data_IF_317208069987
#
_entry.id   IF_317208069987
#
_cell.length_a   1.000
_cell.length_b   1.000
_cell.length_c   1.000
_cell.angle_alpha   90.00
_cell.angle_beta   90.00
_cell.angle_gamma   90.00
#
_symmetry.space_group_name_H-M   'P 1'
#
loop_
_entity.id
_entity.type
_entity.pdbx_description
1 polymer ?
#
# COMPACT_ATOMS: atom_id res chain seq x y z
N UNK A 1 12.78 -15.91 9.23
CA UNK A 1 13.74 -14.07 8.93
C UNK A 1 13.74 -14.86 7.59
N UNK A 2 13.40 -13.76 6.74
CA UNK A 2 14.01 -14.08 5.31
C UNK A 2 14.31 -12.33 4.85
N UNK A 3 15.24 -12.15 4.18
CA UNK A 3 15.69 -10.91 3.09
C UNK A 3 15.56 -10.96 2.12
N UNK A 4 15.19 -9.37 1.49
CA UNK A 4 15.03 -9.39 0.37
C UNK A 4 15.41 -7.90 0.23
N UNK A 5 15.96 -7.31 -0.99
CA UNK A 5 16.52 -6.31 -1.85
C UNK A 5 15.85 -5.68 -2.52
N UNK A 6 15.70 -4.32 -2.51
CA UNK A 6 15.15 -3.45 -3.58
C UNK A 6 16.70 -2.53 -3.94
N UNK A 7 16.49 -2.70 -5.26
CA UNK A 7 17.81 -1.59 -5.82
C UNK A 7 16.85 -1.02 -6.59
N UNK A 8 17.08 0.26 -6.47
CA UNK A 8 16.58 1.69 -7.30
C UNK A 8 17.64 2.93 -6.91
N UNK A 9 16.83 3.86 -8.18
CA UNK A 9 17.72 4.66 -8.64
C UNK A 9 18.07 5.76 -7.55
N UNK A 10 16.91 5.87 -6.52
CA UNK A 10 16.99 6.84 -5.27
C UNK A 10 17.61 6.14 -4.21
N UNK A 11 18.11 4.82 -4.00
CA UNK A 11 19.04 4.04 -3.15
C UNK A 11 18.44 2.52 -3.15
N UNK A 12 18.81 2.23 -2.49
CA UNK A 12 18.74 0.65 -1.73
C UNK A 12 18.02 0.32 -0.50
N UNK A 13 17.02 -0.67 -0.19
CA UNK A 13 16.98 -1.23 0.28
C UNK A 13 16.74 -2.37 0.81
N UNK A 14 17.03 -2.69 2.20
CA UNK A 14 17.06 -4.08 2.76
C UNK A 14 15.30 -4.52 3.43
N UNK A 15 15.04 -5.22 2.85
CA UNK A 15 13.49 -5.46 3.52
C UNK A 15 13.80 -6.92 4.18
N UNK A 16 13.49 -7.04 5.72
CA UNK A 16 13.94 -8.19 6.69
C UNK A 16 12.10 -8.85 7.34
N UNK A 17 12.03 -9.45 6.38
CA UNK A 17 10.93 -10.35 6.70
C UNK A 17 10.64 -11.38 8.06
N UNK A 18 9.77 -11.58 9.05
CA UNK A 18 9.65 -11.88 10.26
C UNK A 18 10.83 -11.23 11.03
N UNK A 19 11.62 -10.48 11.13
CA UNK A 19 12.21 -9.49 11.85
C UNK A 19 11.54 -9.10 13.13
N UNK A 20 12.06 -8.98 14.59
CA UNK A 20 11.97 -8.37 15.67
C UNK A 20 11.79 -6.79 15.47
N UNK A 21 10.77 -5.86 15.85
CA UNK A 21 11.50 -4.43 16.13
C UNK A 21 12.12 -4.17 16.98
N UNK A 22 12.71 -5.11 18.62
CA UNK A 22 13.30 -5.24 19.08
C UNK A 22 14.86 -5.21 18.48
N UNK A 23 14.83 -6.09 17.39
CA UNK A 23 16.37 -5.91 17.00
C UNK A 23 17.08 -4.52 15.94
N UNK A 24 15.82 -3.57 16.38
CA UNK A 24 16.22 -2.55 15.74
C UNK A 24 17.65 -1.76 15.84
N UNK A 25 18.25 -2.24 17.05
CA UNK A 25 19.90 -1.76 17.02
C UNK A 25 20.61 -2.87 16.13
N UNK A 26 20.35 -3.80 15.53
CA UNK A 26 21.32 -4.34 14.31
C UNK A 26 20.92 -3.79 12.88
N UNK A 27 20.56 -2.82 13.09
CA UNK A 27 20.03 -1.89 11.68
C UNK A 27 20.62 -0.81 12.07
N UNK A 28 20.59 -0.36 12.88
CA UNK A 28 20.79 1.15 12.89
C UNK A 28 21.10 1.35 14.70
N UNK A 29 22.27 2.18 14.26
CA UNK A 29 22.90 3.05 16.05
C UNK A 29 21.79 3.27 16.43
N UNK A 30 21.30 2.42 17.92
CA UNK A 30 20.38 2.82 18.57
C UNK A 30 19.97 4.93 19.00
N UNK A 31 21.26 5.13 19.25
CA UNK A 31 21.76 6.50 19.78
C UNK A 31 21.44 7.57 19.03
N UNK A 32 21.16 7.15 17.64
CA UNK A 32 20.69 7.86 16.55
C UNK A 32 19.46 7.71 16.42
N UNK A 33 18.46 7.34 16.37
CA UNK A 33 17.18 7.00 16.40
C UNK A 33 16.01 8.10 16.61
N UNK A 34 15.80 9.06 15.70
CA UNK A 34 14.13 9.25 16.79
C UNK A 34 13.03 8.38 15.70
N UNK A 35 12.39 8.12 16.57
CA UNK A 35 10.78 7.54 15.56
C UNK A 35 9.59 8.33 15.74
N UNK A 36 9.18 8.53 14.35
CA UNK A 36 8.44 8.51 13.82
C UNK A 36 6.88 7.63 14.31
N UNK A 37 5.94 7.88 15.57
CA UNK A 37 5.11 6.84 15.46
C UNK A 37 3.81 7.27 15.14
N UNK A 38 2.61 6.52 14.70
CA UNK A 38 1.55 6.68 14.71
C UNK A 38 0.88 6.51 15.91
N UNK A 39 -0.09 7.93 16.57
CA UNK A 39 -0.37 7.82 18.29
C UNK A 39 -1.62 6.53 18.56
N UNK A 40 -2.39 5.78 17.59
CA UNK A 40 -2.62 4.23 18.46
C UNK A 40 -1.67 3.60 18.70
N UNK A 41 -0.40 3.69 17.66
CA UNK A 41 0.59 2.39 18.09
C UNK A 41 1.62 2.77 18.97
N UNK A 42 1.76 4.43 19.27
CA UNK A 42 2.25 4.73 20.05
C UNK A 42 2.06 4.08 21.42
N UNK A 43 0.36 3.71 21.19
CA UNK A 43 -0.18 4.07 22.70
C UNK A 43 -0.10 2.13 22.77
N UNK A 44 -0.34 1.60 21.71
CA UNK A 44 -0.41 0.27 21.99
C UNK A 44 0.83 -0.43 22.45
N UNK A 45 2.29 -0.41 21.46
CA UNK A 45 3.55 -0.87 21.42
C UNK A 45 4.37 0.25 22.46
N UNK A 46 3.82 0.88 23.53
CA UNK A 46 4.38 2.01 24.44
C UNK A 46 5.51 1.48 24.76
N UNK A 47 5.51 0.27 25.37
CA UNK A 47 7.37 -0.84 25.53
C UNK A 47 8.32 -0.73 24.86
N UNK A 48 7.82 -0.71 23.34
CA UNK A 48 8.99 -1.11 22.26
C UNK A 48 9.46 0.13 21.91
N UNK A 49 9.05 1.84 21.64
CA UNK A 49 9.33 2.49 22.17
C UNK A 49 9.95 3.71 22.95
N UNK A 50 9.62 2.82 24.46
CA UNK A 50 10.01 4.10 25.53
C UNK A 50 11.64 4.11 25.35
N UNK A 51 12.73 3.44 25.25
CA UNK A 51 14.16 3.25 25.12
C UNK A 51 14.69 4.45 24.18
N UNK A 52 13.82 5.55 23.09
CA UNK A 52 14.17 5.78 22.28
C UNK A 52 13.32 7.28 21.97
N UNK A 53 13.78 8.35 21.42
CA UNK A 53 13.15 9.30 21.24
C UNK A 53 12.32 9.68 20.31
N UNK A 54 10.73 10.37 20.55
CA UNK A 54 10.24 9.81 19.54
C UNK A 54 8.93 10.98 19.38
N UNK A 55 8.53 11.16 18.17
CA UNK A 55 7.45 12.19 17.94
C UNK A 55 6.13 11.37 17.45
N UNK A 56 5.33 12.00 17.76
CA UNK A 56 3.71 11.79 17.53
C UNK A 56 3.75 12.57 15.97
N UNK A 57 2.90 11.51 15.18
CA UNK A 57 3.02 12.18 13.99
C UNK A 57 1.10 11.90 13.93
N UNK A 58 0.10 11.43 14.42
CA UNK A 58 -1.03 11.52 14.70
C UNK A 58 -1.19 10.26 14.19
N UNK A 59 -2.71 10.34 13.67
CA UNK A 59 -3.67 8.94 13.14
C UNK A 59 -4.31 9.39 11.82
N UNK A 60 -4.29 8.50 10.79
CA UNK A 60 -5.22 8.33 9.56
C UNK A 60 -4.95 9.41 8.53
N UNK A 61 -5.93 9.83 7.87
CA UNK A 61 -5.28 10.07 6.31
C UNK A 61 -5.41 11.71 6.76
N UNK A 62 -5.69 12.14 7.57
CA UNK A 62 -6.08 13.70 8.22
C UNK A 62 -4.53 13.95 8.57
N UNK A 63 -3.92 13.11 9.21
CA UNK A 63 -2.30 13.40 9.26
C UNK A 63 -1.45 13.23 8.23
N UNK A 64 -1.76 13.13 7.11
CA UNK A 64 -0.82 13.34 5.68
C UNK A 64 -0.82 14.99 5.52
N UNK A 65 -0.34 15.72 5.63
CA UNK A 65 -0.36 16.79 5.97
C UNK A 65 0.69 18.03 5.64
N UNK A 66 0.70 18.61 5.05
CA UNK A 66 2.70 20.31 4.85
C UNK A 66 2.50 20.25 6.46
N UNK A 67 1.13 20.51 7.50
CA UNK A 67 1.20 21.08 8.12
C UNK A 67 2.06 20.44 9.35
N UNK A 68 1.47 18.51 8.93
CA UNK A 68 2.10 17.84 10.08
C UNK A 68 2.87 17.73 9.38
N UNK A 69 4.06 18.03 8.45
CA UNK A 69 5.58 17.68 8.50
C UNK A 69 6.55 19.09 9.21
N UNK A 70 5.87 20.56 8.96
CA UNK A 70 6.23 21.70 9.76
C UNK A 70 6.62 21.43 11.23
N UNK A 71 5.34 20.71 11.80
CA UNK A 71 5.68 20.04 13.11
C UNK A 71 6.21 19.22 13.68
N UNK A 72 6.97 17.99 12.33
CA UNK A 72 7.79 16.94 12.71
C UNK A 72 8.90 17.61 12.74
N UNK A 73 9.29 18.37 11.48
CA UNK A 73 10.81 19.23 11.20
C UNK A 73 10.74 20.34 12.17
N UNK A 74 10.31 20.82 13.12
CA UNK A 74 10.39 21.34 14.49
C UNK A 74 10.60 20.58 15.97
N UNK A 75 10.17 19.46 15.77
CA UNK A 75 10.06 18.59 16.75
C UNK A 75 12.07 17.85 17.04
N UNK A 76 11.64 17.27 15.25
CA UNK A 76 13.26 16.82 15.13
C UNK A 76 14.52 18.14 15.70
N UNK A 77 14.55 19.25 15.19
CA UNK A 77 15.45 20.27 16.11
C UNK A 77 15.13 20.03 17.04
N UNK A 78 13.85 20.18 17.81
CA UNK A 78 13.98 20.14 19.44
C UNK A 78 14.49 18.52 19.84
N UNK A 79 14.76 17.82 19.61
CA UNK A 79 15.16 16.68 19.73
C UNK A 79 16.70 16.62 19.56
N UNK A 80 17.43 17.56 18.96
CA UNK A 80 18.89 17.27 18.25
C UNK A 80 18.74 16.48 17.47
N UNK A 81 18.04 16.63 16.52
CA UNK A 81 18.21 15.59 14.97
C UNK A 81 19.53 16.38 14.19
N UNK A 82 20.91 15.33 14.06
CA UNK A 82 21.81 15.82 12.81
C UNK A 82 21.34 14.98 12.12
N UNK A 83 22.80 15.67 10.93
CA UNK A 83 23.06 14.67 9.62
C UNK A 83 23.30 13.12 9.48
N UNK A 84 23.27 12.95 11.39
CA UNK A 84 23.88 11.09 11.39
C UNK A 84 22.69 10.50 12.08
N UNK A 85 21.34 11.00 12.29
CA UNK A 85 20.25 10.64 12.81
C UNK A 85 19.89 9.62 11.69
N UNK A 86 19.29 8.79 12.37
CA UNK A 86 18.26 7.77 11.26
C UNK A 86 16.54 8.07 11.86
N UNK A 87 15.99 8.51 11.07
CA UNK A 87 14.39 8.19 11.36
C UNK A 87 14.14 6.94 11.04
N UNK A 88 12.93 6.54 11.92
CA UNK A 88 12.41 5.10 11.59
C UNK A 88 10.67 5.58 11.83
N UNK A 89 10.09 5.33 10.74
CA UNK A 89 8.78 5.05 10.88
C UNK A 89 8.27 4.08 11.85
N UNK A 90 6.85 4.04 12.32
CA UNK A 90 6.42 3.14 12.81
C UNK A 90 5.23 3.56 13.10
N UNK A 91 4.56 2.28 12.09
CA UNK A 91 3.02 2.73 12.30
C UNK A 91 2.26 2.17 10.49
N UNK A 92 1.33 2.27 10.64
CA UNK A 92 0.72 1.87 8.96
C UNK A 92 1.03 2.94 7.71
N UNK A 93 0.78 2.39 6.70
CA UNK A 93 1.13 3.47 5.51
C UNK A 93 1.11 5.18 5.73
N UNK A 94 0.37 5.53 5.96
CA UNK A 94 0.18 7.08 6.42
C UNK A 94 1.54 7.64 7.33
N UNK A 95 1.79 6.83 8.21
CA UNK A 95 3.21 6.74 8.80
C UNK A 95 4.72 6.42 8.39
N UNK A 96 4.60 5.68 7.38
CA UNK A 96 5.39 5.54 6.67
C UNK A 96 5.59 6.90 5.93
N UNK A 97 4.61 7.12 4.92
CA UNK A 97 4.64 7.85 4.00
C UNK A 97 5.50 9.33 4.59
N UNK A 98 4.74 9.67 6.15
CA UNK A 98 4.91 10.79 6.66
C UNK A 98 6.48 10.61 6.83
N UNK A 99 7.00 9.93 7.60
CA UNK A 99 8.15 9.80 7.79
C UNK A 99 9.29 10.01 7.05
N UNK A 100 9.22 9.20 5.82
CA UNK A 100 9.81 8.96 4.35
C UNK A 100 9.83 10.50 4.22
N UNK A 101 9.12 10.85 3.83
CA UNK A 101 9.21 12.17 3.25
C UNK A 101 9.33 13.11 4.46
N UNK A 102 9.29 13.26 5.98
CA UNK A 102 9.96 14.25 6.16
C UNK A 102 11.51 14.30 6.64
N UNK A 103 12.22 12.57 6.61
CA UNK A 103 13.25 12.42 6.57
C UNK A 103 14.29 12.98 5.59
N UNK A 104 13.34 12.44 4.20
CA UNK A 104 13.85 13.36 3.29
C UNK A 104 14.19 14.68 2.31
N UNK A 105 13.37 15.40 3.35
CA UNK A 105 13.27 17.04 2.78
C UNK A 105 14.06 17.68 4.21
N UNK A 106 13.99 17.00 5.56
CA UNK A 106 15.14 17.52 6.55
C UNK A 106 16.42 17.63 6.40
N UNK A 107 17.11 19.31 6.87
CA UNK A 107 18.56 18.78 6.06
C UNK A 107 18.41 18.64 5.18
N UNK A 108 17.84 18.18 4.12
CA UNK A 108 18.40 18.00 2.51
C UNK A 108 18.35 16.42 2.75
N UNK A 109 17.88 15.73 3.17
CA UNK A 109 17.86 14.28 3.97
C UNK A 109 18.42 14.00 4.91
N UNK A 110 17.74 12.70 5.20
CA UNK A 110 18.47 12.29 6.56
C UNK A 110 18.20 10.56 6.29
N UNK A 111 18.78 9.74 6.50
CA UNK A 111 18.90 8.12 6.80
C UNK A 111 17.24 7.92 6.95
N UNK A 112 16.54 6.79 6.93
CA UNK A 112 15.51 6.73 7.52
C UNK A 112 15.09 5.27 7.27
N UNK A 113 14.11 4.52 7.87
CA UNK A 113 14.10 3.08 7.89
C UNK A 113 12.34 3.08 8.71
N UNK A 114 11.74 2.02 8.23
CA UNK A 114 10.25 1.91 8.02
C UNK A 114 10.30 0.88 8.89
N UNK A 115 9.07 0.53 10.05
CA UNK A 115 8.68 -0.89 10.78
C UNK A 115 7.17 -0.51 10.82
N UNK A 116 6.51 -1.52 9.66
CA UNK A 116 4.92 -1.23 9.23
C UNK A 116 4.56 -1.99 10.10
N UNK A 117 3.53 -1.65 10.79
CA UNK A 117 2.55 -2.12 11.62
C UNK A 117 1.56 -2.64 11.23
N UNK A 118 0.79 -2.34 9.85
CA UNK A 118 -0.08 -2.79 9.30
C UNK A 118 -0.20 -3.35 8.21
N UNK A 119 -0.56 -5.08 8.20
CA UNK A 119 -0.73 -5.83 6.68
C UNK A 119 -0.46 -5.18 5.55
N UNK A 120 -1.37 -4.36 5.02
CA UNK A 120 -1.37 -3.55 4.33
C UNK A 120 0.01 -2.43 3.69
N UNK A 121 0.24 -2.30 4.80
CA UNK A 121 1.95 -1.43 4.96
C UNK A 121 3.07 -2.69 4.68
N UNK A 122 3.46 -3.84 5.17
CA UNK A 122 3.86 -4.68 5.15
C UNK A 122 4.30 -5.39 4.12
N UNK A 123 2.88 -5.27 3.23
CA UNK A 123 3.18 -5.72 1.66
C UNK A 123 2.75 -5.24 0.59
N UNK A 124 2.99 -3.72 1.03
CA UNK A 124 2.76 -2.39 0.09
C UNK A 124 3.52 -1.40 0.19
N UNK A 125 2.75 -0.56 1.37
CA UNK A 125 2.83 0.86 1.10
C UNK A 125 4.71 1.28 2.36
N UNK A 126 5.08 0.69 2.77
CA UNK A 126 6.26 0.70 2.95
C UNK A 126 7.10 0.24 2.14
N UNK A 127 6.96 -0.52 1.21
CA UNK A 127 7.90 -0.96 -0.43
C UNK A 127 7.83 0.02 -1.35
N UNK A 128 9.09 0.11 -2.09
CA UNK A 128 9.31 0.96 -3.12
C UNK A 128 9.32 2.79 -3.28
N UNK A 129 9.60 3.41 -1.95
CA UNK A 129 10.11 4.71 -1.95
C UNK A 129 9.24 5.58 -2.05
N UNK A 130 7.97 5.63 -2.49
CA UNK A 130 7.36 6.61 -2.65
C UNK A 130 6.70 7.18 -1.38
N UNK A 131 7.13 8.50 -0.80
CA UNK A 131 6.62 9.10 0.26
C UNK A 131 6.08 9.90 -0.30
N UNK A 132 4.87 10.72 0.45
CA UNK A 132 4.26 11.93 0.37
C UNK A 132 3.12 12.72 1.42
N UNK A 133 2.21 13.45 1.24
CA UNK A 133 1.49 14.20 1.71
C UNK A 133 0.63 14.44 1.04
N UNK A 134 -0.59 14.82 1.51
CA UNK A 134 -1.65 15.46 0.83
C UNK A 134 -1.83 17.11 0.46
N UNK A 135 -2.27 17.55 -0.17
CA UNK A 135 -2.32 19.40 -0.38
C UNK A 135 -3.83 19.38 -1.03
N UNK A 136 -4.72 20.16 -0.12
CA UNK A 136 -6.01 20.40 -1.18
C UNK A 136 -7.41 19.38 -1.11
N UNK A 137 -7.17 18.57 -0.69
CA UNK A 137 -8.36 17.33 -0.86
C UNK A 137 -7.42 15.80 -1.88
N UNK A 138 -6.39 16.52 -2.58
CA UNK A 138 -5.23 15.82 -3.05
C UNK A 138 -4.85 14.76 -2.86
N UNK A 139 -4.68 13.72 -2.88
CA UNK A 139 -3.78 12.36 -2.04
C UNK A 139 -2.87 12.50 -2.83
N UNK A 140 -1.38 12.19 -1.74
CA UNK A 140 0.07 12.03 -2.22
C UNK A 140 0.79 13.25 -3.49
N UNK A 141 -0.05 14.49 -3.37
CA UNK A 141 0.43 15.47 -4.44
C UNK A 141 1.59 15.81 -4.77
N UNK A 142 1.83 15.94 -3.15
CA UNK A 142 3.30 15.90 -2.68
C UNK A 142 4.35 15.35 -2.03
N UNK A 143 5.30 14.78 -3.00
CA UNK A 143 6.17 13.51 -2.63
C UNK A 143 7.78 13.54 -3.30
N UNK A 144 7.94 12.62 -2.90
CA UNK A 144 9.62 11.99 -3.22
C UNK A 144 9.39 10.73 -3.23
N UNK A 145 10.19 10.14 -4.59
CA UNK A 145 10.68 8.81 -4.34
C UNK A 145 12.02 8.70 -3.97
N UNK A 146 12.31 8.03 -2.30
CA UNK A 146 13.48 8.12 -2.36
C UNK A 146 13.29 6.46 -1.00
N UNK A 147 14.15 5.46 -1.36
CA UNK A 147 14.01 4.34 -0.68
C UNK A 147 15.00 4.49 1.05
N UNK A 148 13.72 3.91 1.69
CA UNK A 148 13.87 3.47 3.33
C UNK A 148 14.93 2.53 3.00
N UNK A 149 16.18 3.10 3.70
CA UNK A 149 17.58 1.87 3.94
C UNK A 149 17.32 0.64 4.37
N UNK A 150 16.01 0.42 5.01
CA UNK A 150 15.79 -0.82 6.03
C UNK A 150 13.78 -0.96 6.19
N UNK A 151 13.22 -2.14 5.57
CA UNK A 151 12.07 -2.11 6.03
C UNK A 151 12.07 -3.29 6.99
N UNK A 152 11.59 -2.75 8.31
CA UNK A 152 11.46 -3.95 9.65
C UNK A 152 9.77 -4.83 9.53
N UNK A 153 10.13 -5.88 8.75
CA UNK A 153 8.27 -6.82 8.97
C UNK A 153 8.44 -7.69 10.14
N UNK A 154 7.84 -6.94 11.23
CA UNK A 154 7.55 -8.05 12.61
C UNK A 154 6.03 -8.07 12.47
N UNK A 155 5.53 -9.44 12.07
CA UNK A 155 4.38 -10.10 12.50
C UNK A 155 3.82 -9.69 13.73
N UNK A 156 4.32 -10.02 14.97
CA UNK A 156 3.51 -9.53 16.34
C UNK A 156 2.87 -8.48 16.41
N UNK A 157 3.42 -7.08 15.52
CA UNK A 157 2.89 -6.21 15.17
C UNK A 157 1.31 -6.02 14.79
N UNK A 158 1.08 -6.90 14.20
CA UNK A 158 -0.34 -7.00 13.47
C UNK A 158 -1.22 -7.67 14.43
N UNK A 159 -0.96 -8.48 15.67
CA UNK A 159 -2.02 -8.61 16.85
C UNK A 159 -2.73 -7.87 17.19
N UNK A 160 -2.58 -6.32 16.97
CA UNK A 160 -3.56 -5.08 17.59
C UNK A 160 -4.38 -4.66 16.62
N UNK A 161 -4.36 -5.33 15.35
CA UNK A 161 -4.51 -4.43 13.98
C UNK A 161 -5.90 -4.64 14.07
N UNK A 162 -6.91 -4.28 13.95
CA UNK A 162 -8.39 -4.64 13.87
C UNK A 162 -8.83 -4.97 12.15
N UNK A 163 -10.10 -5.88 12.61
CA UNK A 163 -10.36 -6.93 11.18
C UNK A 163 -10.28 -6.11 10.09
N UNK A 164 -10.81 -5.36 10.18
CA UNK A 164 -11.04 -3.64 9.14
C UNK A 164 -9.57 -3.46 7.77
N UNK A 165 -8.50 -3.68 9.56
CA UNK A 165 -7.40 -3.10 8.25
C UNK A 165 -6.40 -4.58 7.81
N UNK A 166 -7.04 -5.26 8.85
CA UNK A 166 -6.54 -6.93 8.27
C UNK A 166 -7.15 -7.36 6.93
N UNK A 167 -8.87 -6.79 6.55
CA UNK A 167 -9.04 -6.89 5.09
C UNK A 167 -8.69 -5.87 4.29
N UNK A 168 -7.60 -4.70 4.30
CA UNK A 168 -6.96 -4.03 3.66
C UNK A 168 -5.51 -4.00 3.37
N UNK A 169 -5.23 -4.89 3.63
CA UNK A 169 -4.00 -5.79 3.61
C UNK A 169 -4.11 -6.76 2.79
N UNK A 170 -4.97 -7.82 3.41
CA UNK A 170 -5.84 -8.97 2.61
C UNK A 170 -5.94 -8.79 0.73
N UNK A 171 -6.66 -7.35 0.69
CA UNK A 171 -7.15 -6.66 -0.79
C UNK A 171 -5.66 -6.90 -1.52
N UNK A 172 -4.80 -6.08 -1.09
CA UNK A 172 -3.54 -5.97 -1.48
C UNK A 172 -3.01 -7.25 -1.85
N UNK A 173 -2.52 -8.14 -0.95
CA UNK A 173 -2.03 -9.54 -1.23
C UNK A 173 -2.77 -9.86 -2.60
N UNK A 174 -4.70 -10.08 -2.35
CA UNK A 174 -5.36 -10.36 -3.71
C UNK A 174 -4.65 -9.79 -5.00
N UNK A 175 -4.99 -8.82 -4.96
CA UNK A 175 -4.23 -7.99 -5.89
C UNK A 175 -3.15 -8.18 -6.50
N UNK A 176 -1.87 -8.26 -5.56
CA UNK A 176 -0.54 -9.37 -6.47
C UNK A 176 -0.97 -10.76 -6.50
N UNK A 177 -1.42 -11.32 -6.06
CA UNK A 177 -2.10 -12.50 -6.29
C UNK A 177 -2.22 -12.70 -7.91
N UNK A 178 -3.40 -11.63 -8.14
CA UNK A 178 -4.01 -11.44 -9.43
C UNK A 178 -2.73 -10.93 -10.23
N UNK A 179 -1.88 -9.72 -10.18
CA UNK A 179 -1.40 -9.84 -11.38
C UNK A 179 -0.04 -10.22 -11.37
N UNK A 180 0.80 -11.14 -10.81
CA UNK A 180 1.63 -11.87 -10.78
C UNK A 180 2.23 -12.91 -10.00
N UNK A 181 1.08 -13.27 -9.42
CA UNK A 181 1.92 -14.61 -8.66
C UNK A 181 0.19 -15.67 -8.57
N UNK A 182 0.05 -16.58 -9.62
CA UNK A 182 -1.16 -17.48 -9.38
C UNK A 182 -0.74 -18.32 -8.56
N UNK A 183 0.50 -18.75 -8.03
CA UNK A 183 0.64 -19.83 -6.77
C UNK A 183 -0.53 -19.33 -5.67
N UNK A 184 0.10 -17.77 -5.11
CA UNK A 184 -0.35 -17.38 -4.34
C UNK A 184 -1.71 -17.10 -3.95
N UNK A 185 -2.40 -17.16 -5.58
CA UNK A 185 -3.88 -17.07 -5.48
C UNK A 185 -4.26 -18.53 -4.90
N UNK A 186 -3.86 -19.36 -5.89
CA UNK A 186 -4.64 -20.76 -5.16
C UNK A 186 -3.89 -20.97 -3.59
N UNK A 187 -2.89 -20.77 -3.31
CA UNK A 187 -2.97 -20.38 -1.39
C UNK A 187 -3.59 -20.36 -0.88
N UNK A 188 -3.81 -18.98 -1.19
CA UNK A 188 -5.11 -17.75 -0.99
C UNK A 188 -6.68 -18.40 -1.15
N UNK A 189 -7.08 -19.71 -1.94
CA UNK A 189 -7.91 -19.73 -2.40
C UNK A 189 -8.55 -20.98 -1.36
N UNK A 190 -7.19 -21.94 -0.47
CA UNK A 190 -7.52 -22.69 0.59
C UNK A 190 -7.23 -21.86 1.85
N UNK A 191 -6.30 -21.26 1.93
CA UNK A 191 -6.13 -20.71 2.94
C UNK A 191 -6.08 -19.13 3.35
N UNK A 192 -7.33 -18.29 2.86
CA UNK A 192 -7.18 -16.92 3.02
C UNK A 192 -8.16 -16.95 4.37
N UNK A 193 -8.66 -17.78 5.07
CA UNK A 193 -9.47 -17.94 6.75
C UNK A 193 -7.69 -17.88 7.43
N UNK A 194 -7.32 -18.17 7.09
CA UNK A 194 -5.83 -18.59 8.07
C UNK A 194 -4.86 -17.13 8.04
N UNK A 195 -5.08 -16.28 6.66
CA UNK A 195 -4.79 -15.15 7.06
C UNK A 195 -5.11 -14.36 7.81
N UNK A 196 -6.33 -14.31 7.32
CA UNK A 196 -7.36 -13.29 8.08
C UNK A 196 -7.23 -13.40 9.71
N UNK A 197 -7.52 -14.84 10.59
CA UNK A 197 -6.88 -15.38 11.22
C UNK A 197 -5.53 -14.91 12.01
N UNK A 198 -4.90 -14.11 11.03
CA UNK A 198 -2.88 -14.07 11.16
C UNK A 198 -2.77 -14.78 11.86
N UNK A 199 -2.53 -16.14 11.19
CA UNK A 199 -1.86 -17.46 11.74
C UNK A 199 -0.32 -17.06 11.05
N UNK A 200 0.36 -17.15 11.78
CA UNK A 200 1.98 -16.72 11.70
C UNK A 200 2.58 -17.57 10.17
N UNK A 201 2.38 -18.45 10.11
CA UNK A 201 3.11 -19.28 8.95
C UNK A 201 2.14 -19.10 7.42
N UNK A 202 0.88 -18.30 7.38
CA UNK A 202 -0.10 -17.70 6.77
C UNK A 202 0.66 -16.89 6.24
N UNK A 203 0.67 -16.37 7.17
CA UNK A 203 1.08 -14.45 7.05
C UNK A 203 2.49 -14.34 6.74
N UNK A 204 3.85 -15.24 7.16
CA UNK A 204 5.16 -15.43 6.39
C UNK A 204 4.89 -15.82 4.99
N UNK A 205 4.02 -16.97 4.50
CA UNK A 205 3.98 -17.12 3.19
C UNK A 205 3.43 -15.90 2.13
N UNK A 206 2.42 -15.32 2.40
CA UNK A 206 1.44 -13.98 1.41
C UNK A 206 2.63 -12.70 1.90
N UNK A 207 3.07 -12.72 2.95
CA UNK A 207 3.87 -11.18 2.78
C UNK A 207 4.76 -11.59 2.38
N UNK A 208 5.58 -12.38 2.00
CA UNK A 208 7.07 -12.94 1.25
C UNK A 208 6.60 -13.07 -0.21
N UNK A 209 5.40 -13.42 0.11
CA UNK A 209 5.44 -13.95 -1.91
C UNK A 209 4.95 -12.17 -2.26
N UNK A 210 4.23 -11.41 -1.59
CA UNK A 210 3.51 -9.97 -1.74
C UNK A 210 5.15 -9.20 -2.19
N UNK A 211 5.40 -9.36 -0.94
CA UNK A 211 7.04 -8.16 -0.69
C UNK A 211 7.91 -8.43 -2.09
N UNK A 212 7.93 -10.01 -2.66
CA UNK A 212 9.11 -10.61 -3.48
C UNK A 212 8.16 -9.61 -4.76
N UNK A 213 7.45 -10.29 -4.94
CA UNK A 213 6.82 -9.58 -6.11
C UNK A 213 7.10 -8.00 -6.22
N UNK A 214 6.10 -7.42 -5.16
CA UNK A 214 6.35 -5.99 -5.23
C UNK A 214 7.81 -5.36 -5.36
N UNK A 215 8.47 -6.10 -5.27
CA UNK A 215 10.41 -5.79 -5.39
C UNK A 215 10.57 -5.66 -6.65
N UNK A 216 10.25 -6.91 -7.13
CA UNK A 216 10.39 -7.44 -8.86
C UNK A 216 10.04 -6.09 -9.62
N UNK A 217 8.23 -5.78 -9.27
CA UNK A 217 8.24 -4.85 -10.43
C UNK A 217 8.90 -3.31 -9.81
N UNK A 218 8.90 -3.04 -8.75
CA UNK A 218 9.88 -1.65 -8.41
C UNK A 218 10.96 -1.07 -8.70
N UNK A 219 11.89 -2.70 -9.49
CA UNK A 219 13.04 -2.67 -9.28
C UNK A 219 13.28 -2.38 -11.30
N UNK A 220 12.36 -2.86 -11.95
CA UNK A 220 12.12 -2.58 -13.18
C UNK A 220 11.49 -0.88 -13.39
N UNK A 221 10.57 -0.59 -12.71
CA UNK A 221 9.93 0.82 -12.87
C UNK A 221 9.84 1.34 -11.65
N UNK A 222 11.17 1.99 -11.24
CA UNK A 222 10.88 2.64 -9.93
C UNK A 222 9.65 3.80 -9.91
N UNK A 223 9.99 4.77 -10.69
CA UNK A 223 8.49 5.88 -11.05
C UNK A 223 7.55 6.08 -11.65
N UNK A 224 7.05 4.51 -11.55
CA UNK A 224 5.77 4.43 -12.52
C UNK A 224 5.72 4.77 -13.91
N UNK A 225 6.45 4.78 -14.50
CA UNK A 225 6.53 5.09 -16.38
C UNK A 225 5.70 4.27 -16.57
N UNK A 226 5.53 2.49 -16.62
CA UNK A 226 5.07 1.46 -17.41
C UNK A 226 4.61 0.31 -16.40
N UNK A 227 5.85 -0.25 -16.20
CA UNK A 227 5.33 -1.90 -15.77
C UNK A 227 4.76 -1.40 -14.03
N UNK A 228 5.00 -0.54 -13.35
CA UNK A 228 4.69 -0.35 -11.52
C UNK A 228 3.10 -0.02 -12.19
N UNK A 229 3.24 0.32 -13.26
CA UNK A 229 1.39 0.46 -13.24
C UNK A 229 0.31 -0.86 -13.11
N UNK A 230 0.45 -1.49 -13.15
CA UNK A 230 0.53 -3.11 -13.04
C UNK A 230 -0.49 -3.13 -11.03
N UNK A 231 0.48 -2.33 -10.69
CA UNK A 231 -0.20 -2.50 -9.30
C UNK A 231 -0.88 -1.71 -8.91
N UNK A 232 -1.61 -1.12 -9.77
CA UNK A 232 -2.84 0.05 -10.10
C UNK A 232 -3.91 -0.69 -10.36
N UNK A 233 -4.25 -2.56 -10.45
CA UNK A 233 -5.21 -3.33 -11.06
C UNK A 233 -6.48 -2.90 -9.46
N UNK A 234 -7.27 -2.38 -10.09
CA UNK A 234 -8.60 -1.96 -9.03
C UNK A 234 -8.40 -0.97 -8.83
N UNK A 235 -7.54 -0.20 -8.73
CA UNK A 235 -7.27 1.23 -7.95
C UNK A 235 -8.33 2.47 -8.90
N UNK A 236 -8.18 1.99 -9.80
CA UNK A 236 -9.07 3.53 -11.15
C UNK A 236 -10.44 3.63 -10.32
N UNK A 237 -10.55 2.47 -10.23
CA UNK A 237 -12.31 2.73 -9.58
C UNK A 237 -12.19 2.87 -8.05
N UNK A 238 -11.49 2.31 -7.59
CA UNK A 238 -11.44 2.08 -5.29
C UNK A 238 -11.03 3.64 -5.35
N UNK A 239 -10.43 4.56 -6.25
CA UNK A 239 -9.90 5.84 -5.74
C UNK A 239 -10.86 7.05 -5.81
N UNK A 240 -12.06 6.38 -6.45
CA UNK A 240 -13.60 6.71 -6.97
C UNK A 240 -14.12 6.93 -5.58
N UNK A 241 -14.55 5.40 -5.26
CA UNK A 241 -15.62 4.83 -4.66
C UNK A 241 -15.11 5.34 -2.56
N UNK A 242 -13.58 5.58 -2.70
CA UNK A 242 -13.24 6.45 -1.40
C UNK A 242 -13.91 7.72 -0.78
N UNK A 243 -13.57 8.25 -2.33
CA UNK A 243 -13.95 9.51 -2.49
C UNK A 243 -15.11 10.12 -2.07
N UNK A 244 -16.00 9.14 -2.75
CA UNK A 244 -17.76 9.67 -3.17
C UNK A 244 -18.55 8.76 -1.96
N UNK A 245 -18.27 7.61 -1.93
CA UNK A 245 -18.51 6.95 -0.83
C UNK A 245 -18.53 6.48 0.51
N UNK A 246 -17.21 7.37 0.99
CA UNK A 246 -16.42 7.10 2.28
C UNK A 246 -16.33 5.38 2.92
N UNK A 247 -16.17 4.76 1.81
CA UNK A 247 -15.94 3.47 1.52
C UNK A 247 -14.34 3.02 1.97
N UNK A 248 -13.66 1.95 2.87
CA UNK A 248 -12.12 1.85 3.41
C UNK A 248 -11.52 1.63 1.69
N UNK A 249 -10.42 1.44 2.18
CA UNK A 249 -9.71 1.28 1.27
C UNK A 249 -9.60 -0.65 0.34
N UNK A 250 -9.64 -1.39 1.65
CA UNK A 250 -9.43 -2.42 1.23
C UNK A 250 -11.37 -3.05 0.76
N UNK A 251 -11.76 -2.58 1.18
CA UNK A 251 -13.28 -2.66 0.49
C UNK A 251 -13.06 -2.20 -0.92
N UNK A 252 -12.73 -0.79 -1.21
CA UNK A 252 -12.83 -0.52 -2.75
C UNK A 252 -12.11 -0.67 -3.55
N UNK A 253 -11.06 -1.16 -2.84
CA UNK A 253 -10.04 -2.41 -3.95
C UNK A 253 -10.64 -3.32 -4.15
N UNK A 254 -11.32 -4.36 -3.61
CA UNK A 254 -12.15 -5.37 -3.92
C UNK A 254 -12.77 -5.33 -4.86
N UNK A 255 -14.32 -4.08 -4.82
CA UNK A 255 -14.95 -3.68 -5.67
C UNK A 255 -14.38 -3.05 -7.11
N UNK A 256 -13.16 -2.67 -7.19
CA UNK A 256 -12.06 -2.13 -8.27
C UNK A 256 -11.70 -3.36 -8.89
N UNK A 257 -11.43 -4.28 -8.23
CA UNK A 257 -10.46 -5.70 -8.62
C UNK A 257 -11.90 -6.35 -9.70
N UNK A 258 -12.91 -6.52 -8.54
CA UNK A 258 -14.15 -7.06 -9.52
C UNK A 258 -14.57 -6.19 -10.64
N UNK A 259 -14.42 -5.31 -10.74
CA UNK A 259 -14.66 -3.82 -11.93
C UNK A 259 -13.71 -4.24 -13.05
N UNK A 260 -12.53 -4.44 -12.37
CA UNK A 260 -11.76 -4.45 -13.94
C UNK A 260 -11.87 -6.26 -14.50
N UNK A 261 -12.15 -7.16 -13.45
CA UNK A 261 -12.09 -8.40 -13.68
C UNK A 261 -13.70 -8.64 -14.70
N UNK A 262 -14.49 -7.82 -14.58
CA UNK A 262 -15.94 -8.06 -15.43
C UNK A 262 -15.63 -7.30 -16.56
N UNK A 263 -14.90 -6.54 -16.94
CA UNK A 263 -14.31 -5.44 -18.28
C UNK A 263 -13.53 -6.54 -18.91
N UNK A 264 -12.84 -7.49 -17.80
CA UNK A 264 -11.35 -8.61 -18.92
C UNK A 264 -12.60 -9.38 -19.40
N UNK A 265 -13.86 -9.53 -18.92
CA UNK A 265 -14.67 -10.89 -18.91
C UNK A 265 -15.64 -10.10 -20.40
N UNK A 266 -15.65 -8.98 -20.11
CA UNK A 266 -16.83 -8.70 -21.54
C UNK A 266 -15.91 -8.36 -22.66
N UNK A 267 -14.72 -7.92 -22.54
CA UNK A 267 -14.00 -7.77 -23.78
C UNK A 267 -13.93 -9.13 -24.31
N UNK A 268 -13.52 -10.00 -23.88
CA UNK A 268 -13.32 -11.50 -24.13
C UNK A 268 -11.68 -11.77 -23.72
N UNK A 269 -11.25 -10.88 -22.84
CA UNK A 269 -9.99 -11.31 -22.62
C UNK A 269 -10.12 -12.30 -21.47
N UNK A 270 -10.70 -12.48 -20.34
CA UNK A 270 -10.85 -13.46 -19.19
C UNK A 270 -12.03 -14.60 -19.53
N UNK A 271 -11.51 -15.67 -19.08
CA UNK A 271 -12.76 -16.66 -19.09
C UNK A 271 -13.59 -16.46 -17.79
N UNK A 272 -14.57 -17.00 -18.04
CA UNK A 272 -15.91 -16.54 -16.47
C UNK A 272 -15.69 -17.94 -15.93
N UNK A 273 -14.82 -18.90 -15.88
CA UNK A 273 -14.44 -19.66 -15.18
C UNK A 273 -13.07 -19.32 -14.13
N UNK A 274 -12.18 -17.82 -14.66
CA UNK A 274 -11.05 -17.50 -13.86
C UNK A 274 -12.34 -16.48 -13.29
N UNK A 275 -13.06 -16.02 -13.80
CA UNK A 275 -13.61 -14.32 -13.54
C UNK A 275 -14.48 -15.10 -11.82
N UNK A 276 -15.53 -16.10 -11.51
CA UNK A 276 -15.82 -17.00 -11.13
C UNK A 276 -15.12 -17.20 -9.81
N UNK A 277 -13.77 -17.42 -9.89
CA UNK A 277 -13.00 -18.15 -8.98
C UNK A 277 -12.07 -16.92 -8.15
N UNK A 278 -12.07 -15.54 -9.29
CA UNK A 278 -11.56 -14.27 -8.51
C UNK A 278 -13.12 -13.74 -7.42
N UNK A 279 -13.94 -14.03 -8.19
CA UNK A 279 -15.14 -13.38 -6.84
C UNK A 279 -15.34 -14.21 -6.15
N UNK A 280 -15.23 -15.58 -6.29
CA UNK A 280 -15.59 -16.94 -4.90
C UNK A 280 -14.51 -15.68 -3.99
N UNK A 281 -13.19 -15.80 -4.26
CA UNK A 281 -11.74 -15.60 -3.20
C UNK A 281 -12.05 -13.93 -2.54
N UNK A 282 -12.62 -13.01 -3.58
CA UNK A 282 -12.74 -11.72 -3.30
C UNK A 282 -13.70 -11.74 -2.01
N UNK A 283 -15.37 -12.41 -2.33
CA UNK A 283 -16.33 -12.65 -1.37
C UNK A 283 -15.74 -13.69 -0.21
N UNK A 284 -14.85 -14.62 -0.34
CA UNK A 284 -14.38 -15.57 0.70
C UNK A 284 -13.93 -15.25 1.39
N UNK A 285 -13.01 -13.96 1.58
CA UNK A 285 -12.47 -12.81 2.15
C UNK A 285 -13.07 -12.04 2.98
N UNK A 286 -14.64 -11.86 2.99
CA UNK A 286 -15.19 -11.09 2.92
C UNK A 286 -14.70 -9.56 2.89
N UNK A 287 -14.82 -9.48 1.29
CA UNK A 287 -14.58 -8.23 0.84
C UNK A 287 -15.54 -7.91 -0.02
N UNK A 288 -16.35 -6.81 -0.47
CA UNK A 288 -17.50 -6.44 -1.37
C UNK A 288 -16.71 -6.45 -2.96
N UNK A 289 -18.09 -7.19 -3.23
CA UNK A 289 -17.27 -7.16 -4.77
C UNK A 289 -18.45 -6.38 -6.19
N UNK A 290 -19.43 -5.89 -5.08
CA UNK A 290 -20.69 -5.18 -5.96
C UNK A 290 -19.98 -3.92 -5.52
N UNK A 291 -20.41 -3.06 -6.57
CA UNK A 291 -20.56 -1.60 -6.85
C UNK A 291 -21.86 -1.10 -6.40
N UNK A 292 -21.77 -0.33 -5.02
CA UNK A 292 -22.68 0.61 -4.89
C UNK A 292 -23.44 1.77 -5.93
N UNK A 293 -24.56 1.34 -6.39
CA UNK A 293 -25.14 2.45 -7.54
C UNK A 293 -24.88 3.50 -7.35
N UNK A 294 -23.68 4.07 -8.31
CA UNK A 294 -24.34 5.53 -8.38
C UNK A 294 -23.15 5.95 -9.57
N UNK A 295 -23.35 5.19 -10.50
CA UNK A 295 -22.38 5.33 -11.78
C UNK A 295 -22.21 6.40 -12.15
N UNK A 296 -23.35 7.70 -12.50
CA UNK A 296 -23.09 8.81 -12.97
C UNK A 296 -22.04 9.80 -11.96
N UNK A 297 -21.82 9.81 -10.69
CA UNK A 297 -20.65 10.08 -9.67
C UNK A 297 -19.39 9.70 -10.25
N UNK A 298 -19.86 8.27 -10.13
CA UNK A 298 -18.12 7.55 -10.08
C UNK A 298 -17.48 7.94 -11.23
N UNK A 299 -18.12 7.87 -12.59
CA UNK A 299 -17.82 8.68 -14.06
C UNK A 299 -17.18 9.34 -13.80
N UNK A 300 -17.91 10.87 -13.45
CA UNK A 300 -17.10 12.18 -13.01
C UNK A 300 -15.50 11.96 -12.13
N UNK A 301 -16.03 11.28 -11.23
CA UNK A 301 -14.71 11.20 -10.07
C UNK A 301 -13.50 10.76 -10.75
N UNK A 302 -13.47 9.71 -11.35
CA UNK A 302 -12.65 8.21 -12.10
C UNK A 302 -12.12 9.73 -13.59
N UNK A 303 -12.76 10.20 -13.87
CA UNK A 303 -12.52 11.13 -15.27
C UNK A 303 -11.49 12.51 -14.78
N UNK A 304 -12.05 13.03 -13.47
CA UNK A 304 -11.45 14.43 -12.77
C UNK A 304 -10.14 13.92 -12.18
N UNK A 305 -9.75 12.73 -11.56
CA UNK A 305 -9.06 12.23 -10.52
C UNK A 305 -7.65 11.52 -11.63
N UNK A 306 -7.70 10.99 -12.48
CA UNK A 306 -6.38 10.99 -13.36
C UNK A 306 -5.78 11.58 -14.37
N UNK A 307 -5.29 12.07 -14.68
CA UNK A 307 -4.41 12.85 -15.62
C UNK A 307 -3.96 12.40 -16.81
N UNK A 308 -5.17 12.97 -17.91
CA UNK A 308 -5.48 12.48 -19.19
C UNK A 308 -4.44 12.56 -20.21
N UNK A 309 -4.21 11.27 -20.61
CA UNK A 309 -3.08 11.09 -21.96
C UNK A 309 -4.22 11.29 -22.67
N UNK A 310 -4.10 12.08 -23.41
CA UNK A 310 -4.83 12.44 -24.77
C UNK A 310 -6.64 11.67 -24.78
N UNK A 311 -7.03 12.10 -23.76
CA UNK A 311 -8.50 11.61 -23.96
C UNK A 311 -9.26 9.95 -23.18
N UNK A 312 -7.98 9.31 -22.98
CA UNK A 312 -8.28 8.03 -22.38
C UNK A 312 -7.73 8.11 -21.29
N UNK A 313 -8.15 6.82 -20.24
CA UNK A 313 -7.45 6.45 -19.17
C UNK A 313 -6.90 5.17 -18.86
N UNK A 314 -5.77 4.82 -18.74
CA UNK A 314 -5.02 3.85 -18.62
C UNK A 314 -5.81 2.67 -17.52
N UNK A 315 -6.29 1.43 -18.01
CA UNK A 315 -7.39 0.87 -17.31
C UNK A 315 -5.95 -0.89 -17.28
N UNK A 316 -5.77 -1.80 -15.64
CA UNK A 316 -5.37 -2.67 -15.61
C UNK A 316 -6.26 -3.36 -15.74
N UNK A 317 -6.54 -4.41 -17.28
CA UNK A 317 -7.51 -5.51 -17.24
C UNK A 317 -6.29 -6.64 -16.68
N UNK A 318 -7.05 -8.03 -16.89
CA UNK A 318 -6.55 -9.23 -16.81
C UNK A 318 -6.71 -10.19 -18.29
N UNK A 319 -5.63 -11.03 -18.71
CA UNK A 319 -5.95 -12.08 -19.48
C UNK A 319 -5.83 -13.22 -18.80
N UNK A 320 -6.03 -13.16 -17.76
CA UNK A 320 -5.19 -14.78 -16.82
C UNK A 320 -5.08 -14.13 -15.37
N UNK A 321 -5.41 -15.15 -14.20
CA UNK A 321 -4.73 -15.01 -13.14
C UNK A 321 -2.88 -14.81 -13.09
N UNK A 322 -2.34 -13.75 -13.29
CA UNK A 322 -0.88 -13.99 -12.75
C UNK A 322 -0.66 -12.90 -14.39
N UNK A 323 -1.49 -12.34 -14.88
CA UNK A 323 -1.29 -11.57 -16.56
C UNK A 323 -2.25 -10.90 -16.77
N UNK A 324 -1.45 -9.54 -16.54
CA UNK A 324 -2.31 -8.63 -16.45
C UNK A 324 -1.72 -7.73 -17.57
N UNK A 325 -2.88 -6.97 -18.24
CA UNK A 325 -2.61 -6.01 -19.62
C UNK A 325 -2.79 -4.71 -19.12
N UNK A 326 -1.67 -3.78 -19.72
CA UNK A 326 -2.29 -2.09 -19.40
C UNK A 326 -3.05 -1.77 -20.81
N UNK A 327 -4.35 -1.27 -20.74
CA UNK A 327 -5.25 -1.07 -21.80
C UNK A 327 -5.86 0.48 -21.45
N UNK A 328 -6.13 0.77 -22.42
CA UNK A 328 -6.81 2.10 -22.73
C UNK A 328 -8.17 2.24 -22.80
N UNK A 329 -9.41 2.98 -21.80
CA UNK A 329 -10.63 3.18 -22.03
C UNK A 329 -10.89 4.34 -22.37
N UNK A 330 -12.14 4.98 -23.51
CA UNK A 330 -12.46 6.28 -23.26
C UNK A 330 -13.81 6.05 -22.22
N UNK A 331 -14.09 7.69 -22.31
CA UNK A 331 -15.31 7.85 -21.25
C UNK A 331 -16.53 6.91 -21.88
N UNK A 332 -16.86 6.85 -22.85
CA UNK A 332 -18.02 6.29 -23.12
C UNK A 332 -18.29 4.72 -23.08
N UNK A 333 -16.95 4.15 -23.22
CA UNK A 333 -16.23 2.90 -22.73
C UNK A 333 -16.28 2.59 -21.23
N UNK A 334 -16.21 3.43 -20.41
CA UNK A 334 -16.02 3.51 -18.94
C UNK A 334 -17.53 3.58 -18.60
N UNK A 335 -18.15 4.67 -18.97
CA UNK A 335 -19.39 5.07 -18.84
C UNK A 335 -20.73 3.86 -19.24
N UNK A 336 -20.09 3.29 -20.14
CA UNK A 336 -21.09 1.88 -20.81
C UNK A 336 -20.90 0.79 -19.92
N UNK A 337 -19.65 0.99 -18.95
CA UNK A 337 -19.31 -0.52 -18.18
C UNK A 337 -20.07 -0.16 -17.04
N UNK A 338 -19.97 1.24 -16.50
CA UNK A 338 -20.40 1.75 -15.51
C UNK A 338 -21.51 1.07 -15.36
N UNK A 339 -22.58 1.66 -16.19
CA UNK A 339 -24.06 1.13 -16.51
C UNK A 339 -24.10 -0.09 -16.30
N UNK A 340 -23.42 -0.76 -17.10
CA UNK A 340 -23.71 -2.57 -17.57
C UNK A 340 -23.61 -3.56 -16.18
N UNK A 341 -22.22 -3.55 -15.42
CA UNK A 341 -21.34 -3.97 -14.81
C UNK A 341 -21.34 -4.13 -13.34
N UNK A 342 -22.53 -2.23 -13.13
CA UNK A 342 -22.54 -1.78 -11.45
C UNK A 342 -23.88 -2.26 -10.62
#
# INVERSE_FOLDING_TARGET
MRELRLAGSTGSSRIVIGASLKDLGDYVDSRRIIMLADSNVARLHRRLISGYKWVDVGSGEKAKSLRSIEKICRRLLDLGADRSTTVVGLGGGVACDIAGFAASIFMRGLGFGFAPTTLLAQVDAAIGGKNGVNLDGYKNILGVFNQPRFVLVDFDLLQTLPAREILGGAAEIVKHALIGDPEMFAYLEENGHRLLALERDAVEEVVGRSAALKIKIVSVDERETDERRKLNFGHTLAHALEKTAGISHGEAVGMGMMFATRISLARGLLSGAVERRIEALIRGLGLPADIPAAAGLLLETVWKDKKREAGALRFVLLEDIGKPVITKLDRKELERYLHDLC
#
